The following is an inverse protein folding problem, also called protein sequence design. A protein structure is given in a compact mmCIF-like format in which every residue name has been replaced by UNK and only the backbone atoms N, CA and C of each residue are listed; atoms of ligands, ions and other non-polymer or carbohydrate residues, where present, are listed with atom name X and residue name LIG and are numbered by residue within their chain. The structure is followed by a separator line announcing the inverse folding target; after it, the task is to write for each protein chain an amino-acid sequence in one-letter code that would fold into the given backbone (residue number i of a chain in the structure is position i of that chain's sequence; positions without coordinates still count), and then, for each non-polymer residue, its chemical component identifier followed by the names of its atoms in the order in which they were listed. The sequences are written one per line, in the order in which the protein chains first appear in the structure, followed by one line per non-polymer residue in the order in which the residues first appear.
data_IF_788820991833
#
_entry.id   IF_788820991833
#
_cell.length_a   1.000
_cell.length_b   1.000
_cell.length_c   1.000
_cell.angle_alpha   90.00
_cell.angle_beta   90.00
_cell.angle_gamma   90.00
#
_symmetry.space_group_name_H-M   'P 1'
#
loop_
_entity.id
_entity.type
_entity.pdbx_description
1 polymer ?
#
# COMPACT_ATOMS: atom_id res chain seq x y z
N UNK A 1 -2.12 -4.18 21.90
CA UNK A 1 -2.44 -3.47 20.96
C UNK A 1 -1.92 -3.69 19.55
N UNK A 2 -2.49 -4.29 18.25
CA UNK A 2 -1.87 -4.96 17.35
C UNK A 2 -2.00 -3.59 15.64
N UNK A 3 -1.23 -3.98 15.41
CA UNK A 3 -0.90 -2.92 14.33
C UNK A 3 -0.74 -4.27 13.16
N UNK A 4 -1.79 -3.70 12.02
CA UNK A 4 -1.81 -4.05 10.42
C UNK A 4 -0.91 -3.31 9.78
N UNK A 5 0.37 -3.70 9.94
CA UNK A 5 1.45 -3.35 8.98
C UNK A 5 1.55 -3.54 7.50
N UNK A 6 1.48 -3.05 6.84
CA UNK A 6 1.44 -3.04 4.92
C UNK A 6 2.64 -2.41 4.30
N UNK A 7 2.89 -3.02 2.69
CA UNK A 7 4.13 -2.36 2.30
C UNK A 7 4.30 -3.14 0.68
N UNK A 8 5.15 -3.00 -0.38
CA UNK A 8 5.17 -3.43 -1.05
C UNK A 8 4.17 -3.87 -1.77
N UNK A 9 3.41 -2.90 -2.00
CA UNK A 9 1.68 -3.93 -2.64
C UNK A 9 1.87 -3.53 -4.14
N UNK A 10 2.80 -2.66 -4.82
CA UNK A 10 2.92 -2.46 -6.17
C UNK A 10 1.58 -2.79 -7.31
N UNK A 11 0.95 -1.71 -7.30
CA UNK A 11 -0.70 -1.89 -7.39
C UNK A 11 -1.04 -3.31 -7.54
N UNK A 12 -0.71 -4.35 -7.09
CA UNK A 12 -1.78 -5.68 -7.00
C UNK A 12 -3.00 -5.38 -6.36
N UNK A 13 -3.84 -5.42 -6.78
CA UNK A 13 -5.25 -5.12 -5.90
C UNK A 13 -5.49 -6.64 -5.08
N UNK A 14 -4.99 -7.84 -6.26
CA UNK A 14 -5.50 -9.27 -6.24
C UNK A 14 -5.20 -9.34 -4.66
N UNK A 15 -3.82 -9.36 -4.22
CA UNK A 15 -3.15 -9.40 -3.38
C UNK A 15 -3.62 -9.04 -2.02
N UNK A 16 -3.66 -7.55 -2.37
CA UNK A 16 -4.12 -6.73 -0.96
C UNK A 16 -5.18 -7.19 -0.97
N UNK A 17 -6.10 -7.18 -1.81
CA UNK A 17 -7.84 -8.00 -1.22
C UNK A 17 -7.85 -9.23 -0.71
N UNK A 18 -6.87 -10.08 -0.79
CA UNK A 18 -6.91 -11.50 -0.41
C UNK A 18 -6.59 -11.24 1.47
N UNK A 19 -5.12 -10.15 1.77
CA UNK A 19 -4.80 -10.01 2.48
C UNK A 19 -6.03 -8.93 3.64
N UNK A 20 -6.82 -8.04 2.86
CA UNK A 20 -7.93 -7.67 3.69
C UNK A 20 -8.51 -8.43 4.27
N UNK A 21 -9.34 -9.45 2.94
CA UNK A 21 -10.04 -10.13 3.48
C UNK A 21 -9.61 -11.43 4.80
N UNK A 22 -8.36 -11.64 4.62
CA UNK A 22 -7.65 -12.74 5.70
C UNK A 22 -7.93 -11.90 7.17
N UNK A 23 -7.37 -10.92 6.85
CA UNK A 23 -6.91 -9.65 8.43
C UNK A 23 -8.82 -9.48 8.97
N UNK A 24 -9.37 -9.25 8.08
CA UNK A 24 -11.19 -9.10 8.09
C UNK A 24 -11.69 -9.42 9.46
N UNK A 25 -11.31 -11.02 9.52
CA UNK A 25 -11.92 -11.64 10.93
C UNK A 25 -10.49 -11.62 12.30
N UNK A 26 -9.63 -10.53 11.82
CA UNK A 26 -8.91 -10.59 13.31
C UNK A 26 -9.09 -9.36 13.65
N UNK A 27 -8.47 -9.42 15.10
CA UNK A 27 -9.08 -8.18 15.60
C UNK A 27 -7.54 -7.05 15.24
N UNK A 28 -7.26 -6.16 15.22
CA UNK A 28 -6.67 -4.44 14.96
C UNK A 28 -6.84 -3.65 15.37
N UNK A 29 -6.02 -2.59 15.61
CA UNK A 29 -6.39 -1.48 16.24
C UNK A 29 -6.08 -0.78 15.52
N UNK A 30 -4.91 -0.24 14.73
CA UNK A 30 -4.35 0.33 13.86
C UNK A 30 -4.09 -0.23 12.68
N UNK A 31 -3.78 0.73 11.46
CA UNK A 31 -2.92 0.39 10.03
C UNK A 31 -1.33 1.48 9.83
N UNK A 32 -0.47 0.78 9.63
CA UNK A 32 0.73 1.63 8.98
C UNK A 32 1.12 1.48 7.89
N UNK A 33 1.47 2.25 6.78
CA UNK A 33 1.60 1.84 5.41
C UNK A 33 3.37 2.28 5.25
N UNK A 34 3.98 1.07 4.19
CA UNK A 34 5.42 1.33 4.67
C UNK A 34 6.10 1.55 3.11
N UNK A 35 4.79 1.75 2.57
CA UNK A 35 5.50 2.32 0.93
C UNK A 35 5.34 1.33 -0.09
N UNK A 36 5.97 1.79 -1.32
CA UNK A 36 5.49 0.65 -2.67
C UNK A 36 4.11 0.49 -2.63
N UNK A 37 3.27 1.74 -3.11
CA UNK A 37 1.58 1.15 -3.34
C UNK A 37 1.59 1.09 -4.62
N UNK A 38 2.44 1.63 -5.35
CA UNK A 38 2.22 1.79 -6.78
C UNK A 38 3.42 0.93 -7.60
N UNK A 39 3.50 1.20 -9.42
CA UNK A 39 4.20 0.53 -9.89
C UNK A 39 3.88 -1.13 -10.12
N UNK A 40 4.37 -1.46 -10.84
CA UNK A 40 4.46 -3.16 -11.79
C UNK A 40 3.43 -3.76 -11.66
N UNK A 41 1.92 -3.64 -10.94
CA UNK A 41 0.88 -3.98 -11.10
C UNK A 41 0.07 -3.42 -12.08
N UNK A 42 -1.21 -3.96 -12.42
CA UNK A 42 -2.51 -3.51 -13.34
C UNK A 42 -3.43 -2.22 -12.64
N UNK A 43 -3.65 -1.83 -11.31
CA UNK A 43 -4.67 -1.52 -10.56
C UNK A 43 -3.66 -0.26 -9.61
N UNK A 44 -3.61 0.71 -9.98
CA UNK A 44 -2.85 1.62 -9.28
C UNK A 44 -3.78 2.24 -8.18
N UNK A 45 -4.91 2.48 -9.17
CA UNK A 45 -5.65 3.65 -8.55
C UNK A 45 -6.75 3.03 -7.33
N UNK A 46 -7.08 1.94 -7.95
CA UNK A 46 -7.63 0.84 -6.89
C UNK A 46 -7.31 0.35 -5.73
N UNK A 47 -5.72 0.20 -5.90
CA UNK A 47 -4.61 -0.41 -4.94
C UNK A 47 -4.75 1.12 -3.70
N UNK A 48 -4.37 2.00 -4.08
CA UNK A 48 -4.45 3.83 -3.69
C UNK A 48 -5.83 4.24 -2.89
N UNK A 49 -7.06 3.31 -3.58
CA UNK A 49 -8.11 4.14 -3.09
C UNK A 49 -8.12 2.96 -1.47
N UNK A 50 -7.83 1.41 -1.82
CA UNK A 50 -8.53 0.19 -0.90
C UNK A 50 -7.33 1.03 0.26
N UNK A 51 -5.69 1.58 0.37
CA UNK A 51 -5.25 1.94 1.08
C UNK A 51 -5.66 3.05 2.06
N UNK A 52 -6.20 4.24 1.11
CA UNK A 52 -6.57 5.04 1.51
C UNK A 52 -7.70 4.64 2.70
N UNK A 53 -8.95 3.80 2.69
CA UNK A 53 -10.17 3.59 3.15
C UNK A 53 -9.41 2.98 4.44
N UNK A 54 -8.23 2.47 4.80
CA UNK A 54 -7.85 1.83 6.15
C UNK A 54 -7.63 2.79 6.86
N UNK A 55 -7.32 4.52 6.61
CA UNK A 55 -7.05 5.27 7.10
C UNK A 55 -5.59 4.99 8.04
N UNK A 56 -4.70 4.84 7.63
CA UNK A 56 -3.40 4.20 8.35
C UNK A 56 -2.93 5.55 9.07
N UNK A 57 -2.41 4.90 10.42
CA UNK A 57 -2.16 5.71 11.39
C UNK A 57 -0.64 6.51 10.95
N UNK A 58 -0.08 6.01 10.00
CA UNK A 58 0.77 6.71 9.81
C UNK A 58 0.94 6.29 7.47
N UNK A 59 1.27 6.82 6.98
CA UNK A 59 1.81 5.86 5.41
C UNK A 59 3.14 6.78 4.80
N UNK A 60 3.97 5.97 4.53
CA UNK A 60 5.29 7.13 3.92
C UNK A 60 4.88 6.34 2.56
N UNK A 61 6.54 7.30 1.85
CA UNK A 61 6.35 6.67 0.35
C UNK A 61 7.16 5.84 0.21
N UNK A 62 7.23 4.97 -0.23
CA UNK A 62 8.18 3.96 -1.39
C UNK A 62 9.17 4.60 -2.02
N UNK A 63 10.04 3.73 -2.76
CA UNK A 63 11.16 4.30 -3.99
C UNK A 63 9.95 4.25 -5.49
N UNK A 64 9.22 3.70 -5.46
CA UNK A 64 7.83 3.55 -6.90
C UNK A 64 7.17 4.68 -6.40
N UNK A 65 6.49 4.94 -5.15
CA UNK A 65 5.81 5.98 -4.97
C UNK A 65 6.32 7.64 -5.34
N UNK A 66 7.38 7.44 -5.04
CA UNK A 66 8.10 9.00 -5.42
C UNK A 66 8.64 8.84 -6.85
N UNK A 67 9.25 7.83 -7.47
CA UNK A 67 9.41 8.26 -9.00
C UNK A 67 7.83 8.23 -9.60
N UNK A 68 6.80 7.78 -9.45
CA UNK A 68 5.35 7.69 -9.82
C UNK A 68 5.12 9.31 -9.65
N UNK A 69 5.40 9.95 -8.45
CA UNK A 69 4.61 11.43 -8.14
C UNK A 69 5.91 12.27 -8.53
N UNK A 70 6.72 12.21 -9.87
CA UNK A 70 7.63 12.88 -10.00
C UNK A 70 8.67 13.87 -9.26
N UNK A 71 9.04 13.26 -7.99
CA UNK A 71 9.84 13.51 -6.83
C UNK A 71 11.50 12.94 -7.19
N UNK A 72 11.54 11.66 -7.36
CA UNK A 72 12.76 10.82 -8.07
C UNK A 72 12.60 10.29 -9.60
N UNK A 73 13.79 10.49 -10.06
CA UNK A 73 13.70 9.67 -11.35
C UNK A 73 13.83 7.91 -11.30
N UNK A 74 13.16 7.60 -12.57
CA UNK A 74 13.28 6.56 -12.48
C UNK A 74 14.18 5.38 -13.09
N UNK A 75 15.31 6.00 -13.61
CA UNK A 75 16.90 5.59 -14.00
C UNK A 75 17.15 4.47 -13.58
N UNK A 76 16.95 4.17 -11.76
CA UNK A 76 17.13 2.83 -11.15
C UNK A 76 16.46 1.71 -11.00
N UNK A 77 15.48 1.63 -11.75
CA UNK A 77 14.47 1.07 -12.02
C UNK A 77 14.40 -0.17 -13.38
#
# INVERSE_FOLDING_TARGET
MKYLILSDIHSNKEALTAVLSFVRRKPWDKAVFLGDLVGYGANPNQTVDMVRALKPLVAIRGNHDKVCSGIEDGELF
#
